data_IF_786098490466
#
_entry.id   IF_786098490466
#
_cell.length_a   1.000
_cell.length_b   1.000
_cell.length_c   1.000
_cell.angle_alpha   90.00
_cell.angle_beta   90.00
_cell.angle_gamma   90.00
#
_symmetry.space_group_name_H-M   'P 1'
#
loop_
_entity.id
_entity.type
_entity.pdbx_description
1 polymer ?
#
# COMPACT_ATOMS: atom_id res chain seq x y z
N UNK A 1 -3.62 -3.78 26.00
CA UNK A 1 -2.33 -2.87 25.01
C UNK A 1 -2.17 -1.78 24.23
N UNK A 2 -1.13 -0.60 24.86
CA UNK A 2 -1.43 0.89 24.22
C UNK A 2 -1.35 0.91 22.42
N UNK A 3 -0.92 -0.01 22.37
CA UNK A 3 -1.04 0.35 20.91
C UNK A 3 -2.44 -0.08 20.06
N UNK A 4 -2.69 -1.36 20.55
CA UNK A 4 -4.52 -1.70 20.21
C UNK A 4 -5.08 -1.06 20.68
N UNK A 5 -5.24 -0.02 21.83
CA UNK A 5 -6.51 0.60 22.29
C UNK A 5 -6.01 2.01 21.27
N UNK A 6 -5.26 2.54 21.14
CA UNK A 6 -4.72 3.47 19.98
C UNK A 6 -5.03 3.17 18.64
N UNK A 7 -5.13 2.32 18.37
CA UNK A 7 -6.00 1.98 16.94
C UNK A 7 -7.51 1.98 17.69
N UNK A 8 -7.87 1.10 18.50
CA UNK A 8 -9.41 1.28 18.72
C UNK A 8 -9.85 2.54 18.53
N UNK A 9 -9.49 3.14 19.64
CA UNK A 9 -9.89 4.76 19.68
C UNK A 9 -9.63 5.55 18.01
N UNK A 10 -9.14 5.27 17.11
CA UNK A 10 -9.07 5.98 16.11
C UNK A 10 -9.96 5.69 14.97
N UNK A 11 -10.77 3.98 14.98
CA UNK A 11 -11.66 3.73 14.09
C UNK A 11 -12.73 3.65 14.44
N UNK A 12 -13.87 3.80 13.10
CA UNK A 12 -15.20 3.49 13.78
C UNK A 12 -15.86 3.21 12.78
N UNK A 13 -16.38 1.51 13.04
CA UNK A 13 -16.69 0.91 11.93
C UNK A 13 -18.28 0.54 12.20
N UNK A 14 -18.59 1.11 10.76
CA UNK A 14 -19.76 1.47 11.18
C UNK A 14 -21.52 0.10 10.54
N UNK A 15 -20.75 -1.30 9.91
CA UNK A 15 -21.71 -2.18 9.58
C UNK A 15 -20.91 -3.27 9.88
N UNK A 16 -20.83 -4.38 9.99
CA UNK A 16 -20.49 -5.56 10.49
C UNK A 16 -19.72 -6.03 8.77
N UNK A 17 -18.40 -6.69 9.15
CA UNK A 17 -17.39 -7.06 7.65
C UNK A 17 -16.80 -8.21 8.22
N UNK A 18 -16.68 -8.76 7.29
CA UNK A 18 -16.08 -10.02 6.94
C UNK A 18 -14.70 -9.78 6.07
N UNK A 19 -13.72 -10.73 6.66
CA UNK A 19 -12.14 -10.13 6.38
C UNK A 19 -11.62 -11.43 6.32
N UNK A 20 -10.95 -11.57 5.70
CA UNK A 20 -9.44 -13.05 5.24
C UNK A 20 -8.24 -12.33 5.50
N UNK A 21 -7.47 -12.62 6.82
CA UNK A 21 -6.05 -11.59 7.06
C UNK A 21 -4.94 -13.01 6.97
N UNK A 22 -4.43 -12.48 6.38
CA UNK A 22 -2.68 -13.26 5.92
C UNK A 22 -2.08 -12.79 6.59
N UNK A 23 -1.61 -12.98 8.13
CA UNK A 23 -0.26 -12.57 8.40
C UNK A 23 1.15 -13.33 8.47
N UNK A 24 1.15 -14.18 7.34
CA UNK A 24 2.26 -14.69 6.86
C UNK A 24 3.45 -15.42 8.24
N UNK A 25 2.77 -15.87 8.87
CA UNK A 25 3.29 -16.62 10.20
C UNK A 25 4.38 -14.82 10.77
N UNK A 26 4.17 -13.91 10.89
CA UNK A 26 5.08 -12.43 11.06
C UNK A 26 4.54 -11.71 11.82
N UNK A 27 4.99 -10.39 12.24
CA UNK A 27 5.03 -9.24 13.26
C UNK A 27 3.09 -9.73 13.54
N UNK A 28 2.50 -9.20 12.15
CA UNK A 28 0.89 -8.89 12.24
C UNK A 28 0.00 -9.85 13.30
N UNK A 29 0.80 -11.11 12.98
CA UNK A 29 0.05 -12.21 13.92
C UNK A 29 0.01 -11.85 15.47
N UNK A 30 0.73 -10.72 15.95
CA UNK A 30 0.74 -10.89 17.48
C UNK A 30 -0.28 -9.63 18.27
N UNK A 31 -0.75 -8.49 16.77
CA UNK A 31 -1.99 -7.78 17.27
C UNK A 31 -3.34 -7.84 16.60
N UNK A 32 -2.81 -7.77 15.32
CA UNK A 32 -4.12 -7.45 14.07
C UNK A 32 -5.16 -8.63 14.28
N UNK A 33 -5.11 -10.07 14.37
CA UNK A 33 -5.97 -10.44 15.04
C UNK A 33 -6.80 -9.69 16.07
N UNK A 34 -6.56 -9.54 17.31
CA UNK A 34 -7.22 -8.99 18.38
C UNK A 34 -7.43 -7.73 18.22
N UNK A 35 -6.88 -6.70 17.50
CA UNK A 35 -7.36 -5.48 17.47
C UNK A 35 -8.87 -5.67 16.48
N UNK A 36 -9.05 -6.26 14.90
CA UNK A 36 -9.92 -6.60 14.68
C UNK A 36 -11.27 -6.92 15.11
N UNK A 37 -11.11 -7.99 15.67
CA UNK A 37 -12.12 -8.67 16.85
C UNK A 37 -12.64 -8.04 17.29
N UNK A 38 -11.63 -6.78 18.39
CA UNK A 38 -11.95 -5.77 18.94
C UNK A 38 -13.22 -5.22 18.21
N UNK A 39 -12.68 -4.60 16.98
CA UNK A 39 -13.39 -3.33 15.89
C UNK A 39 -14.59 -3.77 15.74
N UNK A 40 -15.06 -5.65 16.16
CA UNK A 40 -16.17 -6.68 15.69
C UNK A 40 -16.40 -7.03 14.07
N UNK A 41 -15.28 -6.81 14.13
CA UNK A 41 -14.96 -7.90 12.03
C UNK A 41 -15.05 -9.37 12.28
N UNK A 42 -15.88 -9.65 11.68
CA UNK A 42 -15.44 -11.20 11.61
C UNK A 42 -13.97 -11.55 10.82
N UNK A 43 -13.08 -12.89 11.45
CA UNK A 43 -11.82 -12.90 10.61
C UNK A 43 -11.93 -14.08 9.96
N UNK A 44 -11.38 -14.74 8.99
CA UNK A 44 -10.45 -15.86 8.55
C UNK A 44 -9.31 -15.25 8.45
N UNK A 45 -8.35 -16.19 9.74
CA UNK A 45 -7.30 -16.29 9.85
C UNK A 45 -6.23 -16.85 8.58
N UNK A 46 -5.52 -16.75 7.93
CA UNK A 46 -4.29 -17.35 7.39
C UNK A 46 -3.02 -17.09 8.28
N UNK A 47 -1.97 -17.93 8.64
CA UNK A 47 -1.16 -17.85 8.96
C UNK A 47 -0.77 -16.97 10.26
N UNK A 48 -1.83 -16.76 10.91
CA UNK A 48 -1.77 -15.82 12.65
C UNK A 48 -0.90 -16.44 13.27
N UNK A 49 -0.38 -17.44 13.16
CA UNK A 49 0.62 -17.85 14.52
C UNK A 49 1.79 -17.35 14.26
N UNK A 50 2.68 -16.62 15.29
CA UNK A 50 4.00 -16.11 14.76
C UNK A 50 5.07 -17.41 14.66
N UNK A 51 5.85 -17.73 13.65
CA UNK A 51 6.86 -18.68 13.17
C UNK A 51 7.98 -18.05 12.66
N UNK A 52 9.40 -17.69 12.82
CA UNK A 52 10.14 -17.27 12.62
C UNK A 52 10.53 -17.95 11.03
N UNK A 53 10.29 -19.07 10.53
CA UNK A 53 10.58 -19.68 9.71
C UNK A 53 9.97 -19.58 8.52
N UNK A 54 8.06 -18.85 8.59
CA UNK A 54 7.96 -18.41 7.59
C UNK A 54 7.81 -19.85 6.49
N UNK A 55 6.69 -20.87 6.99
CA UNK A 55 6.55 -21.98 6.50
C UNK A 55 6.23 -22.03 5.77
N UNK A 56 5.09 -21.18 5.36
CA UNK A 56 3.52 -21.30 4.12
C UNK A 56 4.08 -20.36 2.81
N UNK A 57 4.41 -19.40 3.33
CA UNK A 57 5.06 -18.58 2.51
C UNK A 57 6.11 -17.02 3.06
N UNK A 58 6.59 -16.65 2.34
CA UNK A 58 7.35 -15.58 2.67
C UNK A 58 6.59 -14.47 2.49
N UNK A 59 6.68 -13.62 3.75
CA UNK A 59 5.34 -12.87 3.93
C UNK A 59 5.59 -11.47 3.78
N UNK A 60 5.77 -11.12 2.32
CA UNK A 60 5.69 -10.18 1.34
C UNK A 60 4.64 -10.07 0.35
N UNK A 61 3.95 -9.05 0.56
CA UNK A 61 2.44 -9.14 -0.01
C UNK A 61 2.70 -7.91 -1.65
N UNK A 62 4.10 -8.09 -1.96
CA UNK A 62 4.28 -7.20 -3.50
C UNK A 62 4.10 -8.49 -4.23
N UNK A 63 4.61 -9.65 -3.76
CA UNK A 63 4.49 -10.97 -4.84
C UNK A 63 3.34 -11.58 -4.93
N UNK A 64 3.06 -11.48 -5.82
CA UNK A 64 1.48 -12.67 -6.13
C UNK A 64 1.36 -13.56 -5.88
N UNK A 65 2.48 -14.70 -5.64
CA UNK A 65 2.50 -15.84 -5.53
C UNK A 65 2.43 -16.04 -4.41
N UNK A 66 2.62 -15.19 -3.26
CA UNK A 66 2.78 -15.02 -1.76
C UNK A 66 1.26 -14.97 -1.39
N UNK A 67 0.12 -14.40 -2.53
CA UNK A 67 -1.18 -14.15 -2.23
C UNK A 67 -2.26 -15.14 -2.31
N UNK A 68 -1.83 -16.33 -2.89
CA UNK A 68 -2.51 -17.21 -3.61
C UNK A 68 -3.79 -17.51 -3.08
N UNK A 69 -3.36 -18.41 -1.92
CA UNK A 69 -4.24 -18.80 -0.36
C UNK A 69 -5.09 -17.55 -0.02
N UNK A 70 -4.96 -16.90 0.44
CA UNK A 70 -5.65 -15.70 0.31
C UNK A 70 -6.27 -15.37 -0.60
N UNK A 71 -6.24 -15.24 -2.14
CA UNK A 71 -6.94 -15.08 -3.14
C UNK A 71 -7.99 -16.15 -3.37
N UNK A 72 -7.25 -17.09 -3.72
CA UNK A 72 -8.43 -18.25 -3.50
C UNK A 72 -9.33 -18.58 -2.08
N UNK A 73 -9.19 -18.03 -1.10
CA UNK A 73 -9.93 -17.94 -0.14
C UNK A 73 -11.42 -16.82 -0.60
N UNK A 74 -10.73 -15.79 -0.94
CA UNK A 74 -11.84 -14.35 -1.29
C UNK A 74 -12.71 -14.93 -2.40
N UNK A 75 -12.15 -15.77 -3.22
CA UNK A 75 -12.55 -16.29 -4.37
C UNK A 75 -13.78 -17.15 -4.30
N UNK A 76 -13.66 -18.14 -3.03
CA UNK A 76 -14.47 -19.18 -2.52
C UNK A 76 -15.69 -18.82 -1.45
N UNK A 77 -15.41 -17.44 -1.00
CA UNK A 77 -15.92 -17.43 0.27
C UNK A 77 -16.70 -15.69 -0.09
N UNK A 78 -17.76 -15.54 1.07
CA UNK A 78 -18.44 -14.07 1.74
C UNK A 78 -17.71 -13.22 2.37
N UNK A 79 -16.36 -12.28 1.43
CA UNK A 79 -16.07 -11.58 2.56
C UNK A 79 -16.21 -10.58 1.92
N UNK A 80 -15.65 -9.15 2.53
CA UNK A 80 -15.75 -8.34 1.87
C UNK A 80 -13.81 -7.32 1.28
N UNK A 81 -13.33 -8.07 2.04
CA UNK A 81 -11.56 -7.95 1.81
C UNK A 81 -10.67 -8.47 2.07
N UNK A 82 -9.72 -8.63 1.75
CA UNK A 82 -8.52 -9.63 2.26
C UNK A 82 -7.78 -8.51 2.18
N UNK A 83 -6.65 -9.16 3.83
CA UNK A 83 -5.39 -8.28 3.67
C UNK A 83 -4.36 -9.51 3.86
N UNK A 84 -3.11 -8.95 3.31
CA UNK A 84 -1.81 -9.45 3.68
C UNK A 84 -0.89 -9.16 4.28
N UNK A 85 -0.11 -9.06 5.25
CA UNK A 85 0.89 -8.52 5.73
C UNK A 85 2.23 -8.53 5.72
N UNK A 86 3.69 -8.23 5.10
CA UNK A 86 5.21 -8.48 5.75
C UNK A 86 5.42 -8.87 6.95
N UNK A 87 6.63 -9.30 6.81
CA UNK A 87 7.52 -9.43 8.08
C UNK A 87 7.40 -8.79 8.98
N UNK A 88 7.52 -7.36 9.27
CA UNK A 88 7.46 -6.20 10.29
C UNK A 88 6.21 -5.46 10.54
N UNK A 89 5.30 -5.73 9.53
CA UNK A 89 3.98 -5.19 9.20
C UNK A 89 3.96 -3.72 8.87
N UNK A 90 4.78 -3.71 7.99
CA UNK A 90 5.06 -1.84 7.60
C UNK A 90 4.16 -1.85 6.33
N UNK A 91 4.26 -2.91 5.47
CA UNK A 91 3.41 -2.99 3.96
C UNK A 91 1.91 -3.93 4.34
N UNK A 92 0.89 -3.26 3.52
CA UNK A 92 -0.09 -4.10 3.19
C UNK A 92 -0.67 -4.10 1.84
N UNK A 93 -0.93 -6.22 1.50
CA UNK A 93 -1.26 -6.25 0.54
C UNK A 93 -2.77 -6.38 0.66
N UNK A 94 -3.94 -5.85 -0.62
CA UNK A 94 -5.58 -5.90 -0.56
C UNK A 94 -5.43 -6.37 -1.41
N UNK A 95 -6.59 -7.62 -1.26
CA UNK A 95 -7.31 -8.28 -2.13
C UNK A 95 -8.44 -8.09 -1.97
N UNK A 96 -9.54 -7.93 -3.18
CA UNK A 96 -11.35 -7.08 -3.39
C UNK A 96 -12.05 -8.96 -3.27
N UNK A 97 -13.03 -8.25 -3.07
CA UNK A 97 -14.04 -9.28 -2.68
C UNK A 97 -14.08 -10.33 -4.32
N UNK A 98 -13.21 -9.99 -5.49
CA UNK A 98 -13.76 -10.44 -6.88
C UNK A 98 -12.08 -11.71 -6.94
N UNK A 99 -10.87 -11.20 -5.58
CA UNK A 99 -9.74 -12.08 -5.46
C UNK A 99 -9.12 -11.09 -6.41
N UNK A 100 -9.45 -10.22 -6.89
CA UNK A 100 -7.91 -9.13 -7.28
C UNK A 100 -7.13 -8.62 -6.44
N UNK A 101 -5.81 -8.36 -6.64
CA UNK A 101 -4.60 -7.41 -6.19
C UNK A 101 -5.48 -6.47 -5.91
N UNK A 102 -5.28 -5.45 -5.26
CA UNK A 102 -5.15 -3.87 -5.38
C UNK A 102 -3.93 -3.59 -4.97
N UNK A 103 -2.98 -2.83 -5.85
CA UNK A 103 -1.93 -2.56 -5.39
C UNK A 103 -1.74 -1.16 -4.83
N UNK A 104 -0.25 -0.38 -4.51
CA UNK A 104 -0.66 0.54 -3.74
C UNK A 104 -1.35 1.79 -3.76
N UNK A 105 -1.25 1.97 -5.07
CA UNK A 105 -1.79 3.17 -5.75
C UNK A 105 -2.58 3.25 -6.04
N UNK A 106 -3.81 1.96 -6.11
CA UNK A 106 -4.93 1.82 -6.38
C UNK A 106 -5.44 1.98 -5.28
N UNK A 107 -5.03 1.48 -4.15
CA UNK A 107 -5.31 1.39 -2.47
C UNK A 107 -5.29 3.18 -2.21
N UNK A 108 -4.23 3.38 -2.50
CA UNK A 108 -4.00 4.85 -2.07
C UNK A 108 -5.22 5.91 -2.98
N UNK A 109 -5.26 5.83 -4.25
CA UNK A 109 -6.39 5.91 -5.06
C UNK A 109 -7.83 5.90 -4.06
N UNK A 110 -8.11 5.39 -3.44
CA UNK A 110 -9.43 4.79 -2.80
C UNK A 110 -9.52 5.96 -1.76
N UNK A 111 -8.39 5.84 -0.98
CA UNK A 111 -8.59 7.00 0.45
C UNK A 111 -8.41 8.49 0.06
N UNK A 112 -8.27 8.81 -1.38
CA UNK A 112 -8.07 10.45 -2.26
C UNK A 112 -9.41 11.09 -1.35
N UNK A 113 -11.16 10.48 -1.98
CA UNK A 113 -11.47 11.20 -1.61
C UNK A 113 -12.01 11.28 0.27
N UNK A 114 -11.39 10.82 0.97
CA UNK A 114 -11.36 10.91 2.37
C UNK A 114 -10.31 12.15 2.36
N UNK A 115 -9.27 11.84 2.24
CA UNK A 115 -7.84 12.46 2.93
C UNK A 115 -7.99 13.99 1.83
N UNK A 116 -8.15 14.03 0.36
CA UNK A 116 -8.49 15.47 -0.15
C UNK A 116 -9.96 16.34 -0.13
N UNK A 117 -9.91 17.27 1.03
CA UNK A 117 -10.84 18.50 0.87
C UNK A 117 -10.67 19.42 0.67
N UNK A 118 -9.38 20.40 0.30
CA UNK A 118 -9.36 21.77 0.22
C UNK A 118 -7.59 21.53 -0.42
N UNK A 119 -7.07 20.72 -1.39
CA UNK A 119 -6.48 20.88 -2.24
C UNK A 119 -4.85 20.79 -1.12
N UNK A 120 -5.25 18.94 -0.45
CA UNK A 120 -3.85 18.48 0.20
C UNK A 120 -2.96 17.99 -0.65
N UNK A 121 -1.56 17.80 -0.48
CA UNK A 121 -0.66 17.63 -1.04
C UNK A 121 -0.72 15.90 -0.65
N UNK A 122 -0.26 15.02 -2.10
CA UNK A 122 -0.73 14.01 -1.65
C UNK A 122 1.29 13.55 -2.22
N UNK A 123 2.03 12.70 -1.07
CA UNK A 123 3.18 12.17 -1.61
C UNK A 123 3.20 11.12 -2.04
N UNK A 124 3.82 10.77 -3.04
CA UNK A 124 4.05 9.22 -3.81
C UNK A 124 5.54 8.88 -4.40
N UNK A 125 6.03 7.51 -4.10
CA UNK A 125 7.22 7.01 -5.20
C UNK A 125 7.05 7.15 -6.75
N UNK A 126 8.06 6.99 -7.44
CA UNK A 126 8.48 7.48 -9.05
C UNK A 126 7.50 5.80 -9.62
N UNK A 127 7.40 5.16 -8.68
CA UNK A 127 6.95 3.49 -9.34
C UNK A 127 5.75 3.19 -9.45
N UNK A 128 5.04 3.88 -8.51
CA UNK A 128 3.56 4.23 -8.63
C UNK A 128 2.69 4.71 -10.42
N UNK A 129 1.83 4.09 -10.53
CA UNK A 129 1.23 4.33 -11.82
C UNK A 129 0.74 6.15 -12.10
N UNK A 130 0.73 6.39 -13.08
CA UNK A 130 -0.07 7.72 -13.72
C UNK A 130 -1.51 7.81 -13.16
N UNK A 131 -2.19 6.19 -13.14
CA UNK A 131 -3.58 6.63 -12.35
C UNK A 131 -3.94 7.14 -11.19
N UNK A 132 -2.41 7.27 -10.18
CA UNK A 132 -2.48 7.46 -9.04
C UNK A 132 -2.65 9.26 -9.01
N UNK A 133 -1.48 9.60 -10.22
CA UNK A 133 -1.50 11.49 -10.27
C UNK A 133 -2.66 12.02 -10.56
N UNK A 134 -3.47 11.47 -11.77
CA UNK A 134 -4.70 11.62 -12.03
C UNK A 134 -6.17 11.22 -11.22
N UNK A 135 -5.81 10.48 -10.24
CA UNK A 135 -6.90 10.42 -9.15
C UNK A 135 -6.75 11.80 -8.26
N UNK A 136 -5.58 12.28 -7.75
CA UNK A 136 -4.91 12.96 -6.82
C UNK A 136 -5.57 14.63 -7.89
N UNK A 137 -5.24 14.81 -9.19
CA UNK A 137 -5.92 15.81 -10.15
C UNK A 137 -7.00 15.66 -9.69
N UNK A 138 -8.02 14.43 -10.25
CA UNK A 138 -9.61 14.69 -9.92
C UNK A 138 -10.36 14.74 -8.84
N UNK A 139 -9.66 14.71 -7.62
CA UNK A 139 -10.16 15.01 -6.55
C UNK A 139 -9.58 16.63 -6.04
N UNK A 140 -8.92 17.61 -6.82
CA UNK A 140 -8.15 18.22 -6.35
C UNK A 140 -7.25 18.36 -5.41
N UNK A 141 -6.73 17.78 -5.38
CA UNK A 141 -5.41 17.61 -4.54
C UNK A 141 -3.93 17.96 -5.53
N UNK A 142 -2.70 18.14 -4.90
CA UNK A 142 -2.12 18.60 -5.47
C UNK A 142 -0.98 17.13 -5.00
N UNK A 143 -0.72 16.45 -6.43
CA UNK A 143 0.79 15.16 -6.58
C UNK A 143 2.39 15.73 -6.60
N UNK A 144 2.61 14.65 -5.52
CA UNK A 144 4.00 15.05 -5.37
C UNK A 144 4.99 13.85 -5.69
N UNK A 145 4.81 13.81 -6.65
CA UNK A 145 6.06 12.67 -7.01
C UNK A 145 7.90 12.36 -6.43
N UNK A 146 8.17 11.59 -6.00
CA UNK A 146 9.25 11.57 -4.71
C UNK A 146 10.10 10.05 -5.17
N UNK A 147 11.40 10.18 -4.30
CA UNK A 147 12.33 9.10 -4.20
C UNK A 147 11.50 8.01 -3.79
N UNK A 148 11.48 6.81 -4.13
CA UNK A 148 11.43 5.31 -3.67
C UNK A 148 12.21 5.38 -2.02
N UNK A 149 11.51 5.26 -1.15
CA UNK A 149 12.28 4.60 -0.05
C UNK A 149 11.83 5.24 1.19
N UNK A 150 10.78 4.39 2.13
CA UNK A 150 10.05 4.72 3.12
C UNK A 150 10.57 6.02 3.62
N UNK A 151 11.61 6.03 4.38
CA UNK A 151 12.32 6.90 5.24
C UNK A 151 12.62 8.16 4.33
N UNK A 152 12.78 8.47 3.37
CA UNK A 152 12.67 9.54 2.23
C UNK A 152 11.77 10.13 2.15
N UNK A 153 10.43 9.39 2.13
CA UNK A 153 8.95 9.29 2.14
C UNK A 153 8.41 10.22 3.15
N UNK A 154 8.80 9.44 4.31
CA UNK A 154 8.21 10.25 5.88
C UNK A 154 9.80 11.74 5.97
N UNK A 155 10.75 11.84 5.66
CA UNK A 155 11.54 13.09 5.51
C UNK A 155 10.45 13.99 4.71
N UNK A 156 10.52 13.69 3.28
CA UNK A 156 9.72 14.88 2.58
C UNK A 156 8.61 14.99 3.03
N UNK A 157 7.52 14.16 3.95
CA UNK A 157 5.99 14.62 4.27
C UNK A 157 6.51 15.31 5.19
N UNK A 158 7.15 15.65 6.18
CA UNK A 158 7.55 16.50 7.19
C UNK A 158 8.29 17.63 6.63
N UNK A 159 9.01 17.48 5.93
CA UNK A 159 9.45 19.03 5.20
C UNK A 159 8.66 19.56 4.62
N UNK A 160 7.28 18.63 3.67
CA UNK A 160 6.41 19.84 3.21
C UNK A 160 4.79 19.72 3.91
N UNK A 161 5.01 19.60 5.12
CA UNK A 161 3.91 19.58 5.90
C UNK A 161 2.37 18.15 5.19
N UNK A 162 3.33 17.57 4.37
CA UNK A 162 2.23 16.64 3.76
C UNK A 162 1.52 15.45 4.89
N UNK A 163 0.10 15.05 4.79
CA UNK A 163 -0.67 14.63 5.53
C UNK A 163 -0.60 12.98 4.81
N UNK A 164 -0.55 12.71 3.58
CA UNK A 164 -0.39 11.39 3.28
C UNK A 164 -0.09 10.91 2.08
N UNK A 165 0.55 9.84 2.23
CA UNK A 165 1.50 9.34 0.94
C UNK A 165 1.40 7.93 1.03
N UNK A 166 2.35 7.52 -0.07
CA UNK A 166 2.80 6.06 -0.52
C UNK A 166 3.36 5.37 -0.90
N UNK A 167 4.33 4.39 -1.14
CA UNK A 167 5.11 3.79 -2.28
C UNK A 167 4.56 2.30 -2.99
N UNK A 168 4.63 2.27 -4.14
CA UNK A 168 4.01 1.18 -4.88
C UNK A 168 4.56 -0.14 -3.77
N UNK A 169 5.24 0.22 -3.01
CA UNK A 169 5.30 -1.38 -2.61
C UNK A 169 5.19 -2.00 -1.22
N UNK A 170 3.76 -1.04 -0.60
CA UNK A 170 3.09 -1.17 0.04
C UNK A 170 3.20 -0.10 1.40
N UNK A 171 4.15 0.65 1.56
CA UNK A 171 3.93 1.57 2.81
C UNK A 171 3.17 2.75 2.17
N UNK A 172 2.47 2.92 3.11
CA UNK A 172 1.44 3.96 3.56
C UNK A 172 1.46 4.48 4.91
N UNK A 173 1.52 5.99 4.73
CA UNK A 173 1.53 6.82 5.62
C UNK A 173 0.67 7.77 5.78
N UNK A 174 -0.48 7.51 7.04
CA UNK A 174 -1.35 8.64 7.20
C UNK A 174 -0.70 9.56 8.54
N UNK A 175 -0.66 11.17 8.69
CA UNK A 175 -0.63 11.94 9.07
C UNK A 175 -1.37 12.87 9.36
N UNK A 176 -2.71 12.58 9.25
CA UNK A 176 -4.44 13.53 9.46
C UNK A 176 -4.32 13.20 10.36
N UNK A 177 -4.39 12.12 11.01
CA UNK A 177 -5.35 11.59 12.29
C UNK A 177 -4.06 10.28 12.94
N UNK A 178 -2.79 10.33 12.49
CA UNK A 178 -1.78 9.48 12.81
C UNK A 178 -0.51 9.57 12.60
N UNK A 179 -0.01 9.69 13.07
CA UNK A 179 2.05 9.73 13.06
C UNK A 179 2.58 10.14 12.04
N UNK A 180 1.96 9.41 10.99
CA UNK A 180 3.21 9.50 9.76
C UNK A 180 3.87 8.56 9.20
N UNK A 181 3.83 7.71 10.02
CA UNK A 181 4.90 6.43 9.71
C UNK A 181 3.75 5.44 8.69
N UNK A 182 4.40 4.33 8.52
CA UNK A 182 4.29 2.73 7.86
C UNK A 182 3.83 2.12 9.24
N UNK A 183 2.46 1.82 8.71
CA UNK A 183 1.72 1.18 9.95
C UNK A 183 0.75 0.21 9.05
N UNK A 184 0.70 -0.68 8.60
CA UNK A 184 0.25 -1.67 7.82
C UNK A 184 -1.60 -1.80 8.72
N UNK A 185 -1.18 -2.34 9.75
CA UNK A 185 -2.25 -2.91 10.52
C UNK A 185 -3.24 -1.49 10.44
N UNK A 186 -2.63 -0.10 10.89
CA UNK A 186 -3.45 0.94 10.97
C UNK A 186 -4.16 1.08 9.19
N UNK A 187 -3.09 0.97 8.30
CA UNK A 187 -3.80 0.91 6.85
C UNK A 187 -5.02 0.38 7.09
N UNK A 188 -5.01 -1.15 6.85
CA UNK A 188 -5.98 -1.98 7.32
C UNK A 188 -7.22 -1.27 7.43
N UNK A 189 -7.11 -1.17 9.32
CA UNK A 189 -8.26 -1.04 9.86
C UNK A 189 -8.92 0.49 9.55
N UNK A 190 -8.01 1.56 8.33
CA UNK A 190 -8.42 2.93 8.07
C UNK A 190 -9.86 2.33 6.64
N UNK A 191 -9.48 1.09 5.71
CA UNK A 191 -9.81 0.98 4.15
C UNK A 191 -11.37 0.22 5.19
N UNK A 192 -10.93 -0.92 6.36
CA UNK A 192 -12.30 -0.98 6.55
C UNK A 192 -12.95 0.14 7.12
N UNK A 193 -12.65 0.96 8.11
CA UNK A 193 -13.51 1.96 8.20
C UNK A 193 -14.69 2.58 6.75
N UNK A 194 -13.44 3.15 6.20
CA UNK A 194 -13.79 4.02 4.61
C UNK A 194 -15.07 2.79 4.42
N UNK A 195 -14.61 1.49 4.14
CA UNK A 195 -15.94 0.31 3.48
C UNK A 195 -16.95 0.33 4.73
N UNK A 196 -16.74 0.69 5.44
CA UNK A 196 -18.16 0.27 6.97
C UNK A 196 -18.45 1.52 6.22
N UNK A 197 -18.65 2.64 5.78
CA UNK A 197 -19.35 4.12 5.91
C UNK A 197 -20.35 4.23 4.23
N UNK A 198 -19.58 2.99 3.26
CA UNK A 198 -20.24 2.93 2.16
C UNK A 198 -21.39 1.68 1.69
N UNK A 199 -21.88 1.52 0.40
CA UNK A 199 -22.31 0.23 0.25
C UNK A 199 -21.64 -0.39 -1.05
N UNK A 200 -20.89 0.68 -1.36
CA UNK A 200 -20.19 0.18 -2.84
C UNK A 200 -19.13 -1.19 -1.88
N UNK A 201 -18.86 -2.07 -2.88
CA UNK A 201 -17.35 -2.97 -2.48
C UNK A 201 -16.14 -2.65 -3.04
N UNK A 202 -15.52 -3.04 -2.73
CA UNK A 202 -14.20 -2.87 -3.26
C UNK A 202 -13.42 -2.67 -4.42
N UNK A 203 -14.08 -3.72 -5.10
CA UNK A 203 -14.11 -3.85 -6.50
C UNK A 203 -14.66 -2.18 -7.48
N UNK A 204 -15.78 -1.78 -6.66
CA UNK A 204 -16.61 -1.05 -7.18
C UNK A 204 -16.00 0.36 -7.03
N UNK A 205 -15.57 0.25 -6.13
CA UNK A 205 -14.44 1.48 -5.51
C UNK A 205 -13.50 1.43 -6.04
N UNK A 206 -12.38 0.46 -6.67
CA UNK A 206 -11.30 0.47 -7.63
C UNK A 206 -11.52 0.80 -9.33
N UNK A 207 -13.44 0.48 -9.30
CA UNK A 207 -13.45 0.66 -11.20
C UNK A 207 -13.61 1.92 -11.75
N UNK A 208 -13.26 2.65 -10.71
CA UNK A 208 -13.48 4.48 -11.19
C UNK A 208 -11.64 4.84 -11.31
N UNK A 209 -11.00 4.08 -10.93
CA UNK A 209 -9.38 3.94 -11.12
C UNK A 209 -9.23 3.83 -12.71
N UNK A 210 -8.29 4.88 -13.63
CA UNK A 210 -8.12 4.70 -14.83
C UNK A 210 -6.90 3.62 -14.76
N UNK A 211 -7.22 2.64 -15.92
CA UNK A 211 -5.91 1.55 -16.30
C UNK A 211 -4.83 2.11 -17.38
N UNK A 212 -3.66 2.27 -16.81
CA UNK A 212 -2.36 1.93 -17.93
C UNK A 212 -1.77 0.98 -18.03
N UNK A 213 -1.22 0.56 -19.02
CA UNK A 213 -0.22 -0.14 -19.62
C UNK A 213 1.07 -0.30 -18.58
N UNK A 214 1.16 -1.11 -18.23
CA UNK A 214 2.53 -0.92 -17.41
C UNK A 214 3.32 -2.63 -17.44
N UNK A 215 4.45 -2.27 -17.36
CA UNK A 215 5.40 -3.64 -17.63
C UNK A 215 5.58 -3.99 -16.16
N UNK A 216 6.18 -5.43 -15.57
CA UNK A 216 6.81 -5.64 -14.65
C UNK A 216 8.20 -4.65 -14.19
N UNK A 217 8.23 -4.84 -12.90
CA UNK A 217 9.75 -4.44 -12.84
C UNK A 217 10.76 -5.09 -12.96
N UNK A 218 11.46 -4.83 -13.97
CA UNK A 218 12.71 -5.53 -14.58
C UNK A 218 14.21 -5.01 -13.79
N UNK A 219 14.69 -5.80 -13.09
CA UNK A 219 15.72 -5.54 -12.49
C UNK A 219 16.95 -5.94 -13.04
N UNK A 220 18.11 -5.47 -13.19
CA UNK A 220 19.20 -5.72 -14.23
C UNK A 220 20.46 -5.41 -12.84
N UNK A 221 21.46 -6.43 -13.03
CA UNK A 221 22.29 -6.63 -12.20
C UNK A 221 23.56 -5.71 -12.82
N UNK A 222 24.11 -4.95 -12.06
CA UNK A 222 25.52 -4.23 -12.48
C UNK A 222 26.65 -4.25 -11.58
N UNK A 223 28.08 -4.51 -12.59
CA UNK A 223 28.75 -4.99 -11.48
C UNK A 223 29.52 -4.35 -10.80
N UNK A 224 29.36 -2.92 -10.74
CA UNK A 224 29.19 -2.05 -9.43
C UNK A 224 28.76 -0.61 -9.59
N UNK A 225 28.84 0.22 -8.28
CA UNK A 225 28.31 1.69 -8.43
C UNK A 225 28.57 2.27 -9.66
N UNK A 226 29.60 2.42 -10.77
CA UNK A 226 30.17 3.37 -11.06
C UNK A 226 29.56 2.87 -12.44
N UNK A 227 29.36 1.66 -12.76
CA UNK A 227 28.69 1.07 -14.02
C UNK A 227 27.39 1.22 -13.79
N UNK A 228 26.91 1.28 -12.92
CA UNK A 228 25.28 1.41 -12.65
C UNK A 228 24.98 2.84 -13.16
N UNK A 229 25.82 3.72 -12.37
CA UNK A 229 25.04 4.79 -12.89
C UNK A 229 25.59 5.59 -14.07
N UNK A 230 26.36 4.83 -14.92
CA UNK A 230 26.56 5.09 -16.55
C UNK A 230 25.89 4.01 -17.01
N UNK A 231 25.35 3.15 -16.65
CA UNK A 231 23.98 2.99 -17.50
C UNK A 231 22.98 3.45 -17.40
N UNK A 232 22.36 3.97 -15.93
CA UNK A 232 21.24 4.69 -15.91
C UNK A 232 21.30 6.40 -16.39
N UNK A 233 22.56 7.10 -16.29
CA UNK A 233 23.03 8.20 -17.39
C UNK A 233 22.34 8.35 -18.99
N UNK A 234 22.92 6.81 -19.77
CA UNK A 234 22.99 6.33 -20.69
C UNK A 234 21.44 6.31 -20.86
N UNK A 235 20.63 5.64 -20.05
CA UNK A 235 19.20 5.62 -20.14
C UNK A 235 18.43 6.99 -20.35
N UNK A 236 18.75 7.74 -19.06
CA UNK A 236 17.71 8.60 -19.82
C UNK A 236 18.45 9.43 -21.21
N UNK A 237 19.83 9.79 -21.36
CA UNK A 237 20.01 10.48 -22.44
C UNK A 237 19.17 9.76 -23.73
N UNK A 238 19.34 8.43 -23.67
CA UNK A 238 18.44 7.70 -24.52
C UNK A 238 16.80 8.06 -24.42
N UNK A 239 16.07 7.86 -23.43
CA UNK A 239 15.30 8.28 -22.90
C UNK A 239 14.41 9.49 -23.57
N UNK A 240 15.19 10.62 -23.25
CA UNK A 240 14.93 12.03 -22.73
C UNK A 240 14.73 12.51 -24.64
N UNK A 241 15.87 11.85 -25.33
CA UNK A 241 16.43 11.57 -26.80
C UNK A 241 15.22 11.64 -27.66
N UNK A 242 14.48 10.28 -27.52
CA UNK A 242 13.39 9.81 -28.00
C UNK A 242 11.98 10.03 -27.82
N UNK A 243 11.43 10.32 -26.91
CA UNK A 243 10.12 10.26 -26.19
C UNK A 243 10.01 11.74 -25.59
N UNK A 244 8.26 12.10 -25.67
CA UNK A 244 8.16 13.28 -25.27
C UNK A 244 8.06 13.44 -23.63
N UNK A 245 7.65 12.47 -22.87
CA UNK A 245 7.72 12.80 -21.47
C UNK A 245 8.00 11.56 -20.90
N UNK A 246 9.25 11.79 -20.30
CA UNK A 246 10.26 11.37 -19.03
C UNK A 246 10.24 11.48 -17.90
N UNK A 247 9.37 10.88 -16.79
CA UNK A 247 9.50 11.32 -15.35
C UNK A 247 11.17 10.17 -15.19
N UNK A 248 11.89 10.18 -14.32
CA UNK A 248 13.33 9.76 -14.35
C UNK A 248 13.78 9.87 -13.01
N UNK A 249 13.44 9.50 -11.83
CA UNK A 249 13.90 10.21 -10.63
C UNK A 249 14.98 8.75 -9.84
N UNK A 250 16.37 9.45 -10.43
CA UNK A 250 18.02 8.62 -10.27
C UNK A 250 17.68 8.93 -8.88
N UNK A 251 18.36 8.04 -8.41
CA UNK A 251 18.53 7.87 -6.85
C UNK A 251 18.99 6.18 -6.62
N UNK A 252 20.14 6.56 -5.90
CA UNK A 252 20.49 5.58 -5.15
C UNK A 252 20.78 5.28 -4.03
N UNK A 253 19.93 4.66 -3.40
CA UNK A 253 19.80 3.82 -2.00
C UNK A 253 21.18 3.33 -1.88
N UNK A 254 22.14 3.32 -1.36
CA UNK A 254 22.82 2.65 -0.73
C UNK A 254 22.90 1.36 0.20
N UNK A 255 22.82 0.11 -0.63
CA UNK A 255 22.46 -0.93 -0.06
C UNK A 255 22.88 -1.54 1.05
N UNK A 256 21.55 -1.25 1.87
CA UNK A 256 21.76 -2.38 3.30
C UNK A 256 23.73 -3.63 3.14
#
# INVERSE_FOLDING_TARGET
DIYNDMIRSKINIKKPMRIVMDCGNAAAAINAPEIFKSLGIEIKELYCEPDGTFPNHHPDPTVEDNLIDLIDLMKSGNYDVGFAFDGDADRVGVVDEKGHVLWADELMSIFLPDIIKNGEDILFDVKCSQALEDMINHYGGNPIMWKTGHSLIKQKMTEVGCKFGGEMSGHIFFADDYYGYDDAIYVAARLLELLSKTNKSLSELRSIIPVYHSTPEMRMEAKDDEEKFKITKKAIEYFTKNFDCITCLLYTSPSP
#
